data_IF_686552359090
#
_entry.id   IF_686552359090
#
_cell.length_a   1.000
_cell.length_b   1.000
_cell.length_c   1.000
_cell.angle_alpha   90.00
_cell.angle_beta   90.00
_cell.angle_gamma   90.00
#
_symmetry.space_group_name_H-M   'P 1'
#
loop_
_entity.id
_entity.type
_entity.pdbx_description
1 polymer ?
#
# COMPACT_ATOMS: atom_id res chain seq x y z
N UNK A 1 -10.89 -28.66 13.03
CA UNK A 1 -10.12 -28.05 14.33
C UNK A 1 -8.67 -27.64 13.39
N UNK A 2 -8.29 -28.12 12.27
CA UNK A 2 -6.97 -27.45 11.20
C UNK A 2 -8.07 -26.61 10.45
N UNK A 3 -9.06 -26.83 9.86
CA UNK A 3 -9.59 -25.22 9.09
C UNK A 3 -9.58 -24.31 9.96
N UNK A 4 -10.09 -24.47 11.14
CA UNK A 4 -9.99 -23.65 12.08
C UNK A 4 -8.51 -22.50 12.49
N UNK A 5 -7.26 -23.75 12.29
CA UNK A 5 -6.13 -22.94 12.66
C UNK A 5 -5.66 -22.40 11.34
N UNK A 6 -5.84 -22.93 10.10
CA UNK A 6 -5.66 -22.17 8.89
C UNK A 6 -6.40 -20.82 9.08
N UNK A 7 -7.47 -21.01 8.94
CA UNK A 7 -8.51 -20.05 8.90
C UNK A 7 -7.81 -18.60 10.47
N UNK A 8 -7.11 -19.13 11.05
CA UNK A 8 -6.89 -17.85 12.02
C UNK A 8 -5.53 -17.54 11.54
N UNK A 9 -4.48 -18.60 10.86
CA UNK A 9 -3.21 -17.78 10.44
C UNK A 9 -3.27 -17.18 8.95
N UNK A 10 -4.66 -17.61 8.19
CA UNK A 10 -5.08 -16.78 6.79
C UNK A 10 -5.75 -15.52 7.38
N UNK A 11 -6.11 -15.51 8.31
CA UNK A 11 -6.77 -14.02 8.82
C UNK A 11 -5.66 -13.26 9.45
N UNK A 12 -4.81 -13.46 10.23
CA UNK A 12 -3.93 -12.83 11.16
C UNK A 12 -2.85 -12.71 9.62
N UNK A 13 -2.39 -13.36 8.48
CA UNK A 13 -1.85 -12.63 7.27
C UNK A 13 -2.16 -12.02 6.36
N UNK A 14 -3.65 -12.02 6.26
CA UNK A 14 -4.25 -11.33 5.55
C UNK A 14 -4.51 -9.77 5.90
N UNK A 15 -4.60 -9.72 7.56
CA UNK A 15 -4.96 -8.37 8.15
C UNK A 15 -3.06 -7.27 7.78
N UNK A 16 -2.27 -8.56 8.12
CA UNK A 16 -0.77 -7.94 7.34
C UNK A 16 -0.77 -7.59 6.32
N UNK A 17 -1.38 -8.47 5.45
CA UNK A 17 -1.20 -7.97 4.17
C UNK A 17 -1.77 -6.60 3.65
N UNK A 18 -2.44 -5.79 4.57
CA UNK A 18 -3.48 -5.00 4.02
C UNK A 18 -2.62 -3.62 4.51
N UNK A 19 -1.06 -3.71 4.72
CA UNK A 19 -0.04 -2.26 5.18
C UNK A 19 0.50 -2.61 3.97
N UNK A 20 1.01 -3.91 3.40
CA UNK A 20 2.04 -3.68 2.36
C UNK A 20 0.63 -3.64 1.01
N UNK A 21 -0.48 -3.60 1.34
CA UNK A 21 -1.41 -3.40 0.09
C UNK A 21 -1.46 -2.11 0.04
N UNK A 22 -1.88 -1.25 1.34
CA UNK A 22 -1.89 0.29 1.43
C UNK A 22 -0.38 1.30 0.37
N UNK A 23 0.81 0.79 0.56
CA UNK A 23 1.81 1.00 0.04
C UNK A 23 1.98 0.44 -1.55
N UNK A 24 1.72 -0.35 -2.06
CA UNK A 24 0.98 -1.05 -3.08
C UNK A 24 0.49 0.21 -4.00
N UNK A 25 -0.62 0.13 -3.19
CA UNK A 25 -1.65 1.08 -4.05
C UNK A 25 -1.33 2.16 -4.22
N UNK A 26 -0.57 2.98 -3.02
CA UNK A 26 0.30 4.61 -3.09
C UNK A 26 0.99 4.36 -4.42
N UNK A 27 1.91 3.58 -4.62
CA UNK A 27 2.44 3.44 -6.01
C UNK A 27 2.55 2.98 -7.27
N UNK A 28 0.90 2.57 -7.39
CA UNK A 28 0.62 2.34 -8.53
C UNK A 28 -0.18 3.71 -8.89
N UNK A 29 -0.74 4.22 -7.69
CA UNK A 29 -1.13 5.53 -8.27
C UNK A 29 -0.18 6.69 -8.43
N UNK A 30 1.03 6.31 -8.11
CA UNK A 30 1.78 7.52 -8.33
C UNK A 30 2.44 7.27 -9.82
N UNK A 31 2.61 5.79 -9.85
CA UNK A 31 3.33 5.39 -11.49
C UNK A 31 2.35 5.72 -12.47
N UNK A 32 0.96 5.40 -12.41
CA UNK A 32 -0.62 6.01 -13.24
C UNK A 32 0.13 7.51 -13.18
N UNK A 33 -0.30 8.85 -12.41
CA UNK A 33 0.10 10.00 -12.43
C UNK A 33 1.47 10.40 -13.18
N UNK A 34 2.46 9.95 -13.60
CA UNK A 34 3.82 9.51 -13.69
C UNK A 34 3.96 9.30 -15.59
N UNK A 35 2.62 8.80 -15.86
CA UNK A 35 2.58 8.42 -16.85
C UNK A 35 3.03 6.75 -17.54
N UNK A 36 3.92 6.34 -16.24
CA UNK A 36 4.36 5.11 -16.48
C UNK A 36 3.31 3.87 -16.86
N UNK A 37 2.09 3.92 -16.69
CA UNK A 37 1.22 3.60 -17.03
C UNK A 37 0.61 3.61 -18.25
N UNK A 38 1.11 4.20 -19.58
CA UNK A 38 1.05 4.31 -21.07
C UNK A 38 1.02 3.09 -21.27
N UNK A 39 2.04 2.31 -20.77
CA UNK A 39 2.54 1.16 -21.38
C UNK A 39 1.54 0.16 -21.63
N UNK A 40 0.73 -0.23 -20.20
CA UNK A 40 -0.28 -0.80 -20.26
C UNK A 40 -1.79 -0.59 -21.18
N UNK A 41 -1.74 0.70 -21.28
CA UNK A 41 -3.11 0.42 -22.32
C UNK A 41 -2.35 0.32 -23.92
N UNK A 42 -1.81 0.48 -24.28
CA UNK A 42 -0.97 -0.21 -25.56
C UNK A 42 -1.13 -2.00 -25.63
N UNK A 43 -0.44 -2.54 -24.52
CA UNK A 43 -0.24 -3.68 -24.31
C UNK A 43 -0.61 -4.34 -22.93
N UNK A 44 -2.11 -4.31 -22.58
CA UNK A 44 -2.24 -5.11 -21.33
C UNK A 44 -1.56 -6.30 -21.10
N UNK A 45 -0.93 -7.21 -22.07
CA UNK A 45 -0.27 -8.54 -22.44
C UNK A 45 1.14 -8.75 -21.84
N UNK A 46 1.84 -7.38 -22.46
CA UNK A 46 2.96 -6.99 -22.21
C UNK A 46 3.07 -6.35 -20.43
N UNK A 47 3.32 -7.90 -19.60
CA UNK A 47 3.20 -7.71 -18.05
C UNK A 47 4.23 -6.96 -17.67
N UNK A 48 4.27 -5.65 -18.02
CA UNK A 48 4.81 -4.41 -17.02
C UNK A 48 4.20 -4.43 -16.01
N UNK A 49 4.87 -5.16 -14.90
CA UNK A 49 4.87 -5.05 -13.34
C UNK A 49 4.78 -3.21 -13.09
N UNK A 50 3.75 -2.61 -12.12
CA UNK A 50 4.04 -1.28 -11.98
C UNK A 50 5.62 -0.75 -11.20
N UNK A 51 6.46 -0.39 -11.54
CA UNK A 51 7.82 -0.57 -11.38
C UNK A 51 7.91 0.23 -10.20
N UNK A 52 7.25 1.56 -10.06
CA UNK A 52 6.53 2.44 -8.70
C UNK A 52 6.32 1.65 -7.66
N UNK A 53 5.31 0.93 -7.54
CA UNK A 53 4.94 -0.14 -6.72
C UNK A 53 5.42 -0.93 -6.40
N UNK A 54 5.93 -1.99 -7.53
CA UNK A 54 6.98 -3.03 -6.65
C UNK A 54 8.63 -2.30 -6.35
N UNK A 55 8.97 -1.02 -6.35
CA UNK A 55 10.00 -0.43 -6.13
C UNK A 55 9.62 -0.09 -4.16
N UNK A 56 8.75 0.48 -4.10
CA UNK A 56 8.13 1.02 -3.05
C UNK A 56 7.84 -0.39 -1.84
N UNK A 57 7.35 -1.47 -2.61
CA UNK A 57 6.96 -2.68 -2.07
C UNK A 57 8.32 -3.49 -1.13
N UNK A 58 9.21 -3.41 -2.45
CA UNK A 58 10.71 -3.63 -1.78
C UNK A 58 11.34 -3.03 -0.51
N UNK A 59 11.30 -1.52 -0.51
CA UNK A 59 11.74 -0.85 0.34
C UNK A 59 11.02 -1.00 1.56
N UNK A 60 9.73 -1.09 1.61
CA UNK A 60 8.51 -1.48 3.01
C UNK A 60 8.77 -2.93 3.30
N UNK A 61 9.40 -4.06 2.63
CA UNK A 61 10.05 -5.08 3.05
C UNK A 61 10.96 -4.95 3.89
N UNK A 62 12.40 -4.37 3.29
CA UNK A 62 13.41 -4.05 3.79
C UNK A 62 13.02 -3.20 5.03
N UNK A 63 12.43 -2.23 5.24
CA UNK A 63 11.98 -1.66 6.73
C UNK A 63 11.24 -2.79 7.57
N UNK A 64 10.23 -3.13 7.18
CA UNK A 64 9.04 -4.23 7.97
C UNK A 64 10.82 -5.71 8.92
N UNK A 65 11.53 -5.77 7.77
CA UNK A 65 12.45 -6.56 8.13
C UNK A 65 13.60 -5.73 9.16
N UNK A 66 13.62 -4.81 9.10
CA UNK A 66 14.89 -3.97 9.82
C UNK A 66 13.83 -3.29 11.30
N UNK A 67 12.67 -3.06 11.06
CA UNK A 67 11.87 -2.93 12.29
C UNK A 67 11.30 -4.39 12.92
N UNK A 68 11.98 -5.31 12.69
CA UNK A 68 11.64 -6.63 13.23
C UNK A 68 10.53 -6.79 13.60
N UNK A 69 9.46 -6.76 12.38
CA UNK A 69 8.19 -6.69 12.33
C UNK A 69 7.92 -8.53 12.07
N UNK A 70 8.66 -9.19 11.41
CA UNK A 70 8.15 -10.44 11.58
C UNK A 70 8.61 -10.89 12.51
N UNK A 71 9.67 -10.73 14.01
CA UNK A 71 9.36 -10.95 15.29
C UNK A 71 8.30 -10.88 15.95
N UNK A 72 7.43 -9.35 16.04
CA UNK A 72 6.42 -9.39 16.25
C UNK A 72 5.26 -10.47 15.80
N UNK A 73 5.40 -10.63 14.53
CA UNK A 73 4.35 -11.13 14.19
C UNK A 73 4.14 -12.47 14.91
N UNK A 74 5.33 -13.05 14.67
CA UNK A 74 5.78 -14.69 15.50
C UNK A 74 5.64 -14.47 16.92
N UNK A 75 5.82 -13.30 17.56
CA UNK A 75 4.99 -13.58 19.08
C UNK A 75 3.98 -13.37 18.93
N UNK A 76 3.24 -12.65 18.52
CA UNK A 76 1.94 -12.50 18.39
C UNK A 76 1.16 -13.74 17.87
N UNK A 77 1.97 -14.57 16.95
CA UNK A 77 1.28 -15.69 16.47
C UNK A 77 1.23 -16.98 18.13
N UNK A 78 2.54 -16.81 18.35
CA UNK A 78 2.74 -17.73 19.29
C UNK A 78 1.48 -17.39 21.00
N UNK A 79 1.15 -15.85 21.05
CA UNK A 79 0.08 -15.56 21.97
C UNK A 79 -0.82 -16.50 21.36
N UNK A 80 -1.47 -16.37 20.42
CA UNK A 80 -2.97 -16.78 19.85
C UNK A 80 -3.16 -18.33 20.48
N UNK A 81 -2.03 -19.20 20.92
CA UNK A 81 -2.09 -20.38 21.06
C UNK A 81 -2.96 -20.54 22.75
N UNK A 82 -2.94 -19.01 23.48
CA UNK A 82 -3.31 -18.79 24.68
C UNK A 82 -4.79 -18.44 24.74
N UNK A 83 -4.57 -17.42 23.66
CA UNK A 83 -6.09 -16.94 24.17
C UNK A 83 -7.02 -17.46 22.67
N UNK A 84 -6.84 -18.32 22.12
CA UNK A 84 -7.24 -19.00 21.24
C UNK A 84 -6.96 -20.15 20.44
N UNK A 85 -7.21 -20.94 21.73
CA UNK A 85 -7.63 -22.40 22.35
C UNK A 85 -7.71 -23.25 21.21
N UNK A 86 -6.95 -24.68 21.27
CA UNK A 86 -7.42 -25.42 20.27
C UNK A 86 -8.39 -26.46 21.03
N UNK A 87 -9.76 -25.60 20.75
CA UNK A 87 -10.68 -26.30 21.41
C UNK A 87 -11.83 -26.40 20.63
N UNK A 88 -13.26 -26.99 20.40
CA UNK A 88 -14.60 -26.95 19.77
C UNK A 88 -15.35 -25.64 19.72
N UNK A 89 -14.50 -24.43 20.39
CA UNK A 89 -15.35 -23.52 20.24
C UNK A 89 -15.34 -22.79 18.71
N UNK A 90 -16.66 -22.50 18.32
CA UNK A 90 -16.72 -21.39 16.78
C UNK A 90 -16.00 -20.31 16.61
N UNK A 91 -15.29 -19.87 15.96
CA UNK A 91 -14.60 -18.36 15.43
C UNK A 91 -16.26 -17.01 15.59
N UNK A 92 -15.64 -16.39 16.36
CA UNK A 92 -16.70 -15.51 16.63
C UNK A 92 -16.45 -14.53 14.98
N UNK A 93 -17.98 -14.39 14.51
CA UNK A 93 -18.20 -13.44 12.92
C UNK A 93 -17.75 -12.30 13.20
N UNK A 94 -17.71 -11.58 14.17
CA UNK A 94 -17.12 -10.32 14.90
C UNK A 94 -15.84 -10.16 14.08
N UNK A 95 -14.97 -11.17 13.98
CA UNK A 95 -13.33 -10.82 13.94
C UNK A 95 -13.49 -10.65 12.31
N UNK A 96 -13.91 -11.28 11.55
CA UNK A 96 -14.40 -11.44 10.03
C UNK A 96 -14.79 -9.54 9.86
N UNK A 97 -15.86 -9.54 10.44
CA UNK A 97 -16.51 -8.26 10.04
C UNK A 97 -15.52 -7.09 9.97
N UNK A 98 -14.58 -7.45 11.23
CA UNK A 98 -13.43 -6.77 11.78
C UNK A 98 -12.42 -6.57 11.09
N UNK A 99 -12.14 -7.48 10.15
CA UNK A 99 -10.70 -7.62 9.39
C UNK A 99 -11.45 -6.67 7.83
N UNK A 100 -12.70 -6.68 7.30
CA UNK A 100 -13.39 -6.57 6.44
C UNK A 100 -13.31 -4.18 6.41
N UNK A 101 -14.12 -4.44 7.53
CA UNK A 101 -14.32 -3.01 8.02
C UNK A 101 -12.95 -1.96 7.91
N UNK A 102 -11.70 -2.90 8.09
CA UNK A 102 -10.31 -2.15 8.42
C UNK A 102 -10.11 -2.48 7.29
N UNK A 103 -10.02 -2.77 5.98
CA UNK A 103 -9.71 -2.77 4.52
C UNK A 103 -9.67 -1.50 4.28
N UNK A 104 -10.60 -0.45 4.11
CA UNK A 104 -10.67 0.65 3.96
C UNK A 104 -9.16 1.42 4.64
N UNK A 105 -8.53 0.71 5.08
CA UNK A 105 -7.31 1.70 5.48
C UNK A 105 -6.14 1.79 4.16
N UNK A 106 -6.19 0.61 3.06
CA UNK A 106 -5.89 0.58 2.09
C UNK A 106 -5.90 1.22 1.31
N UNK A 107 -6.92 2.44 0.77
CA UNK A 107 -7.26 3.14 0.38
C UNK A 107 -6.89 4.89 1.05
N UNK A 108 -6.87 4.68 2.52
CA UNK A 108 -6.63 5.98 3.05
C UNK A 108 -5.37 5.99 3.46
N UNK A 109 -4.45 4.85 3.78
CA UNK A 109 -3.01 5.23 4.09
C UNK A 109 -2.05 5.42 2.73
N UNK A 110 -2.79 4.59 1.64
CA UNK A 110 -2.26 4.66 0.52
C UNK A 110 -3.00 6.04 -0.40
N UNK A 111 -3.46 6.56 -0.15
CA UNK A 111 -3.62 7.75 -0.74
C UNK A 111 -2.73 8.71 0.37
N UNK A 112 -2.39 8.67 1.94
CA UNK A 112 -2.27 9.86 1.86
C UNK A 112 -0.54 9.65 2.29
N UNK A 113 -0.05 8.27 1.25
CA UNK A 113 1.67 7.88 0.93
C UNK A 113 1.65 8.76 -0.37
N UNK A 114 0.66 8.90 -0.64
CA UNK A 114 0.65 9.53 -2.48
C UNK A 114 0.46 10.69 -2.60
N UNK A 115 -0.44 11.71 -1.73
CA UNK A 115 -0.53 12.41 -1.45
C UNK A 115 -0.23 13.61 -2.29
N UNK A 116 1.51 13.79 -1.29
CA UNK A 116 1.88 15.13 -1.70
C UNK A 116 2.21 14.66 -3.35
N UNK A 117 2.61 13.49 -4.20
CA UNK A 117 3.00 13.78 -5.37
C UNK A 117 2.00 13.70 -6.25
N UNK A 118 0.63 13.24 -6.04
CA UNK A 118 -0.46 13.44 -6.79
C UNK A 118 -0.37 14.60 -6.84
N UNK A 119 -0.67 15.42 -5.79
CA UNK A 119 -1.09 16.71 -6.05
C UNK A 119 0.00 17.66 -6.56
N UNK A 120 1.08 17.30 -6.38
CA UNK A 120 2.31 17.93 -7.62
C UNK A 120 2.22 17.93 -8.88
N UNK A 121 2.19 16.17 -9.30
CA UNK A 121 1.45 15.63 -10.66
C UNK A 121 0.02 16.37 -11.15
N UNK A 122 -0.80 16.68 -10.05
CA UNK A 122 -1.98 16.90 -10.87
C UNK A 122 -1.92 18.61 -10.91
N UNK A 123 -0.92 19.53 -10.40
CA UNK A 123 -0.79 20.82 -10.64
C UNK A 123 0.01 20.75 -12.01
N UNK A 124 1.00 19.75 -12.72
CA UNK A 124 2.00 19.55 -13.58
C UNK A 124 0.97 19.18 -14.47
N UNK A 125 -0.11 18.60 -14.59
CA UNK A 125 -1.02 18.50 -15.22
C UNK A 125 -1.87 19.39 -15.72
N UNK A 126 -2.25 20.48 -14.50
CA UNK A 126 -2.93 21.55 -14.78
C UNK A 126 -2.60 22.73 -15.57
N UNK A 127 -1.53 22.64 -15.24
CA UNK A 127 -0.08 23.74 -16.04
C UNK A 127 -0.05 23.37 -17.21
N UNK A 128 0.08 22.08 -17.81
CA UNK A 128 0.36 21.38 -19.02
C UNK A 128 -1.10 21.66 -20.33
N UNK A 129 -2.30 21.20 -19.47
CA UNK A 129 -3.35 21.59 -19.69
C UNK A 129 -3.75 23.08 -20.44
N UNK A 130 -3.34 23.95 -19.47
CA UNK A 130 -3.63 25.39 -19.50
C UNK A 130 -2.15 26.39 -20.85
N UNK A 131 -1.34 25.65 -21.04
CA UNK A 131 -0.45 25.83 -22.16
C UNK A 131 -0.40 25.37 -23.09
N UNK A 132 -1.53 24.09 -23.71
CA UNK A 132 -1.83 23.62 -24.69
C UNK A 132 -3.23 24.24 -25.38
N UNK A 133 -3.92 25.37 -24.36
CA UNK A 133 -4.94 26.38 -24.83
C UNK A 133 -4.27 27.53 -25.61
N UNK A 134 -2.90 28.26 -24.66
CA UNK A 134 -2.04 28.97 -25.14
C UNK A 134 -1.10 28.90 -26.39
N UNK A 135 -0.87 27.47 -26.85
CA UNK A 135 0.44 27.10 -27.57
C UNK A 135 -0.41 26.01 -28.52
N UNK A 136 -1.06 25.78 -29.18
CA UNK A 136 -1.60 24.47 -29.63
C UNK A 136 -0.34 23.51 -30.71
N UNK A 137 0.58 24.47 -30.83
CA UNK A 137 1.66 23.97 -31.77
C UNK A 137 2.44 22.92 -30.80
N UNK A 138 2.37 23.21 -29.40
CA UNK A 138 3.19 22.12 -28.64
C UNK A 138 2.30 20.80 -28.33
N UNK A 139 2.87 19.93 -28.68
CA UNK A 139 2.29 18.36 -28.90
C UNK A 139 2.45 18.22 -26.60
N UNK A 140 1.30 18.44 -26.45
CA UNK A 140 1.84 17.61 -24.53
C UNK A 140 2.56 16.71 -24.25
N UNK A 141 2.53 15.30 -25.33
CA UNK A 141 2.95 14.14 -25.19
C UNK A 141 4.24 14.30 -25.65
N UNK A 142 4.89 15.44 -26.17
CA UNK A 142 5.94 15.31 -26.44
C UNK A 142 6.94 16.17 -24.38
N UNK A 143 6.36 17.25 -24.43
CA UNK A 143 6.77 17.94 -23.15
C UNK A 143 5.96 17.33 -22.12
N UNK A 144 5.25 17.07 -21.59
CA UNK A 144 4.36 16.66 -20.42
C UNK A 144 5.11 15.59 -19.99
N UNK A 145 5.36 14.30 -20.89
CA UNK A 145 5.79 13.27 -19.66
C UNK A 145 7.13 13.32 -19.58
N UNK A 146 7.92 13.66 -20.01
CA UNK A 146 9.26 14.29 -19.51
C UNK A 146 8.87 15.01 -18.25
N UNK A 147 8.40 15.95 -17.88
CA UNK A 147 7.94 16.83 -16.64
C UNK A 147 7.28 15.68 -16.21
N UNK A 148 6.41 15.32 -16.22
CA UNK A 148 6.02 14.78 -15.33
C UNK A 148 6.67 13.31 -14.28
N UNK A 149 7.27 12.87 -15.41
CA UNK A 149 8.56 11.63 -15.05
C UNK A 149 9.80 12.53 -14.12
N UNK A 150 10.28 13.49 -14.68
CA UNK A 150 11.20 14.29 -13.66
C UNK A 150 10.40 14.72 -12.51
N UNK A 151 9.69 15.35 -12.38
CA UNK A 151 9.10 15.96 -10.70
C UNK A 151 8.49 14.68 -10.42
N UNK A 152 7.81 13.55 -10.81
CA UNK A 152 7.57 12.50 -10.09
C UNK A 152 8.87 11.68 -9.46
N UNK A 153 10.02 11.67 -10.20
CA UNK A 153 11.02 10.82 -9.37
C UNK A 153 11.68 11.83 -7.92
N UNK A 154 11.79 13.85 -8.88
CA UNK A 154 11.87 14.47 -7.42
C UNK A 154 11.29 14.06 -6.29
N UNK A 155 9.81 14.15 -6.49
CA UNK A 155 9.13 13.81 -5.51
C UNK A 155 9.03 12.83 -4.46
N UNK A 156 9.28 11.46 -5.83
CA UNK A 156 9.31 10.16 -4.84
C UNK A 156 10.96 10.46 -3.99
N UNK A 157 11.42 10.87 -4.62
CA UNK A 157 13.25 10.99 -3.88
C UNK A 157 12.66 11.67 -2.52
N UNK A 158 12.00 13.08 -2.65
CA UNK A 158 11.55 13.65 -1.17
C UNK A 158 10.55 12.53 -0.08
N UNK A 159 9.84 11.66 -1.25
CA UNK A 159 9.22 10.28 -0.27
C UNK A 159 9.99 9.50 0.68
N UNK A 160 11.03 9.13 -0.23
CA UNK A 160 12.04 8.20 0.35
C UNK A 160 12.26 8.31 1.76
N UNK A 161 12.85 10.11 2.13
CA UNK A 161 13.45 10.57 3.54
C UNK A 161 12.55 10.02 4.37
N UNK A 162 10.78 10.09 4.53
CA UNK A 162 10.10 10.19 5.23
C UNK A 162 9.29 9.05 4.95
N UNK A 163 9.78 7.90 4.18
CA UNK A 163 8.98 6.69 4.14
C UNK A 163 9.10 6.20 5.33
N UNK A 164 10.34 5.70 5.89
CA UNK A 164 10.72 5.20 7.37
C UNK A 164 9.99 5.40 8.47
N UNK A 165 9.67 6.60 8.58
CA UNK A 165 8.62 7.22 10.08
C UNK A 165 7.38 6.86 9.75
N UNK A 166 6.90 7.15 8.18
CA UNK A 166 5.59 6.97 7.63
C UNK A 166 5.18 5.29 7.90
N UNK A 167 5.99 4.31 7.77
CA UNK A 167 5.83 3.12 7.44
C UNK A 167 5.88 2.74 9.11
N UNK A 168 7.00 2.84 10.30
CA UNK A 168 6.72 2.60 11.61
C UNK A 168 5.36 3.10 12.01
N UNK A 169 4.81 4.05 11.22
CA UNK A 169 3.26 4.43 12.04
C UNK A 169 2.50 3.29 11.36
N UNK A 170 2.38 3.14 10.03
CA UNK A 170 1.64 2.10 9.37
C UNK A 170 1.74 0.63 9.83
N UNK A 171 2.49 -0.02 10.30
CA UNK A 171 2.99 -0.72 11.44
C UNK A 171 2.67 -1.01 12.57
N UNK A 172 2.69 0.18 12.96
CA UNK A 172 1.47 0.58 14.49
C UNK A 172 0.54 0.10 14.48
N UNK A 173 -0.24 0.67 13.45
CA UNK A 173 -1.92 0.50 13.20
C UNK A 173 -2.10 -0.79 12.87
N UNK A 174 -1.37 -1.55 12.02
CA UNK A 174 -1.42 -2.43 11.46
C UNK A 174 -1.61 -3.57 12.61
N UNK A 175 -0.62 -3.65 13.85
CA UNK A 175 -0.52 -4.39 14.83
C UNK A 175 -1.66 -4.26 15.56
N UNK A 176 -1.71 -2.99 16.18
CA UNK A 176 -2.90 -2.92 16.63
C UNK A 176 -4.47 -3.45 16.08
N UNK A 177 -4.83 -3.65 14.81
CA UNK A 177 -5.76 -4.11 14.02
C UNK A 177 -5.49 -5.71 14.00
N UNK A 178 -4.46 -6.03 13.88
CA UNK A 178 -4.35 -7.30 14.13
C UNK A 178 -5.30 -7.91 15.34
N UNK A 179 -4.05 -7.07 16.50
CA UNK A 179 -4.54 -7.39 18.39
C UNK A 179 -5.98 -7.33 18.22
N UNK A 180 -6.69 -6.37 17.46
CA UNK A 180 -7.94 -6.08 17.91
C UNK A 180 -8.90 -7.38 17.26
N UNK A 181 -8.25 -7.79 15.86
CA UNK A 181 -8.75 -8.99 15.16
C UNK A 181 -8.70 -10.40 16.19
N UNK A 182 -7.83 -10.46 16.80
CA UNK A 182 -7.59 -11.53 17.85
C UNK A 182 -8.84 -11.83 18.75
N UNK A 183 -8.82 -10.40 19.28
CA UNK A 183 -9.39 -10.10 20.41
C UNK A 183 -11.17 -10.42 20.12
N UNK A 184 -11.51 -9.61 18.86
CA UNK A 184 -12.69 -9.95 18.11
C UNK A 184 -13.06 -11.54 17.58
N UNK A 185 -12.42 -12.44 17.61
CA UNK A 185 -12.06 -13.66 17.32
C UNK A 185 -12.83 -14.76 17.79
N UNK A 186 -12.33 -14.59 19.33
CA UNK A 186 -12.74 -15.00 20.84
C UNK A 186 -13.88 -15.20 20.48
#
# INVERSE_FOLDING_TARGET
>A
MLAKQVIIGAAMGLTLQLLFAAVRMAGEIIGMQMGLSFATFFDPGAGNSPVISRFLNLLVTLLFLAFNGHLWLLALLADTFQTLPIDATPLHAGGFMYLVTHAGMIFSQGLMLGLPVIALLLCINFILGLLNRLTPQLSIFVIGFPLTLTFGMLALFLIAETLAPFFERLMATGFDILAGLIQALV
#
